data_IF_549218475625
#
_entry.id   IF_549218475625
#
_cell.length_a   1.000
_cell.length_b   1.000
_cell.length_c   1.000
_cell.angle_alpha   90.00
_cell.angle_beta   90.00
_cell.angle_gamma   90.00
#
_symmetry.space_group_name_H-M   'P 1'
#
loop_
_entity.id
_entity.type
_entity.pdbx_description
1 polymer ?
#
# COMPACT_ATOMS: atom_id res chain seq x y z
N UNK A 1 -14.32 14.88 -27.19
CA UNK A 1 -13.25 14.55 -27.28
C UNK A 1 -12.94 13.83 -25.76
N UNK A 2 -11.63 12.96 -25.97
CA UNK A 2 -11.36 12.34 -25.41
C UNK A 2 -10.02 13.18 -24.39
N UNK A 3 -10.14 13.54 -23.00
CA UNK A 3 -8.80 13.70 -22.17
C UNK A 3 -8.18 12.52 -21.73
N UNK A 4 -6.99 12.28 -21.58
CA UNK A 4 -6.12 11.54 -21.48
C UNK A 4 -5.27 12.30 -20.63
N UNK A 5 -4.63 11.63 -18.78
CA UNK A 5 -3.53 12.32 -18.46
C UNK A 5 -2.76 11.13 -18.11
N UNK A 6 -1.62 10.83 -18.82
CA UNK A 6 -0.74 9.78 -18.25
C UNK A 6 0.26 9.93 -16.77
N UNK A 7 0.15 9.45 -16.30
CA UNK A 7 1.07 9.76 -14.53
C UNK A 7 1.77 8.78 -14.42
N UNK A 8 3.68 9.35 -14.69
CA UNK A 8 4.27 8.12 -14.90
C UNK A 8 4.96 8.60 -13.65
N UNK A 9 5.71 7.11 -12.67
CA UNK A 9 6.57 7.60 -11.04
C UNK A 9 6.56 5.68 -10.35
N UNK A 10 7.03 6.11 -9.04
CA UNK A 10 6.41 4.84 -8.17
C UNK A 10 4.78 4.65 -8.19
N UNK A 11 4.61 3.41 -8.04
CA UNK A 11 3.29 2.42 -8.07
C UNK A 11 3.25 2.06 -6.71
N UNK A 12 2.59 2.08 -6.15
CA UNK A 12 2.75 1.56 -4.31
C UNK A 12 1.04 0.86 -4.38
N UNK A 13 1.30 -0.53 -3.95
CA UNK A 13 0.23 -1.30 -3.40
C UNK A 13 0.11 -0.99 -2.09
N UNK A 14 -0.35 -1.16 -1.64
CA UNK A 14 -0.73 -0.80 0.26
C UNK A 14 -2.18 -2.18 0.05
N UNK A 15 -1.83 -2.40 1.11
CA UNK A 15 -3.09 -3.26 1.94
C UNK A 15 -2.99 -3.79 3.98
N UNK A 16 -4.08 -3.21 4.14
CA UNK A 16 -3.70 -3.13 5.79
C UNK A 16 -4.76 -4.12 5.62
N UNK A 17 -4.31 -5.74 6.83
CA UNK A 17 -5.16 -6.47 7.15
C UNK A 17 -4.88 -6.97 8.92
N UNK A 18 -5.81 -7.66 8.83
CA UNK A 18 -5.33 -8.24 10.13
C UNK A 18 -4.76 -9.24 9.89
N UNK A 19 -3.30 -10.07 11.09
CA UNK A 19 -3.02 -10.90 11.21
C UNK A 19 -3.13 -11.28 12.53
N UNK A 20 -3.14 -12.66 12.75
CA UNK A 20 -3.35 -13.47 14.30
C UNK A 20 -1.39 -13.42 14.79
N UNK A 21 -1.64 -12.71 15.94
CA UNK A 21 -0.90 -12.32 16.67
C UNK A 21 0.52 -13.34 16.71
N UNK A 22 -0.11 -14.64 17.50
CA UNK A 22 0.82 -15.63 17.43
C UNK A 22 0.86 -16.37 15.88
N UNK A 23 0.76 -15.94 15.01
CA UNK A 23 1.06 -16.56 13.63
C UNK A 23 2.42 -15.63 13.39
N UNK A 24 2.03 -14.06 13.60
CA UNK A 24 3.29 -13.19 13.40
C UNK A 24 4.58 -13.68 14.30
N UNK A 25 4.65 -14.12 15.75
CA UNK A 25 5.48 -14.37 16.22
C UNK A 25 6.12 -15.91 16.44
N UNK A 26 5.46 -16.74 15.78
CA UNK A 26 5.84 -17.69 15.13
C UNK A 26 7.08 -17.88 14.37
N UNK A 27 6.67 -16.74 13.17
CA UNK A 27 7.43 -16.38 11.66
C UNK A 27 8.95 -15.90 12.78
N UNK A 28 8.92 -15.07 13.43
CA UNK A 28 9.66 -14.16 14.02
C UNK A 28 10.90 -14.99 14.90
N UNK A 29 10.01 -16.02 15.77
CA UNK A 29 10.93 -17.44 16.28
C UNK A 29 11.44 -18.30 15.43
N UNK A 30 11.04 -17.88 14.28
CA UNK A 30 11.78 -18.87 13.61
C UNK A 30 13.00 -18.39 12.76
N UNK A 31 12.50 -17.16 12.30
CA UNK A 31 13.89 -15.88 11.75
C UNK A 31 14.79 -15.69 12.74
N UNK A 32 14.62 -15.35 13.98
CA UNK A 32 15.49 -15.58 15.20
C UNK A 32 16.58 -16.78 14.99
N UNK A 33 15.87 -17.90 15.24
CA UNK A 33 16.32 -19.06 15.20
C UNK A 33 17.58 -19.43 14.50
N UNK A 34 17.38 -18.97 12.63
CA UNK A 34 18.09 -18.93 12.00
C UNK A 34 19.18 -17.46 11.94
N UNK A 35 19.07 -16.54 12.45
CA UNK A 35 19.73 -15.29 12.22
C UNK A 35 20.25 -15.11 13.98
N UNK A 36 21.41 -14.29 13.48
CA UNK A 36 22.41 -13.71 14.59
C UNK A 36 21.67 -12.03 14.84
N UNK A 37 21.03 -11.23 14.14
CA UNK A 37 20.94 -9.95 14.18
C UNK A 37 19.43 -10.01 13.87
N UNK A 38 18.67 -8.68 14.32
CA UNK A 38 17.59 -8.17 14.06
C UNK A 38 17.22 -8.11 12.19
N UNK A 39 17.94 -7.14 12.11
CA UNK A 39 18.21 -7.13 10.15
C UNK A 39 18.36 -8.34 9.59
N UNK A 40 19.11 -9.28 10.03
CA UNK A 40 18.42 -10.49 9.41
C UNK A 40 17.27 -10.92 9.64
N UNK A 41 16.96 -11.41 10.80
CA UNK A 41 15.58 -11.47 11.42
C UNK A 41 14.26 -10.89 10.39
N UNK A 42 14.34 -9.73 10.41
CA UNK A 42 13.25 -8.95 9.76
C UNK A 42 13.22 -9.11 8.32
N UNK A 43 14.53 -9.10 7.39
CA UNK A 43 14.50 -9.87 6.09
C UNK A 43 13.95 -10.86 5.83
N UNK A 44 14.38 -11.51 6.60
CA UNK A 44 13.78 -13.28 6.61
C UNK A 44 11.89 -13.01 7.14
N UNK A 45 11.69 -12.62 7.89
CA UNK A 45 10.12 -12.30 8.43
C UNK A 45 9.35 -12.01 7.30
N UNK A 46 10.18 -10.83 6.03
CA UNK A 46 9.61 -10.26 5.09
C UNK A 46 9.04 -11.12 4.25
N UNK A 47 10.66 -12.00 4.00
CA UNK A 47 11.01 -13.46 3.22
C UNK A 47 9.96 -14.13 3.10
N UNK A 48 9.69 -14.55 4.18
CA UNK A 48 8.25 -15.70 4.75
C UNK A 48 6.86 -14.83 4.56
N UNK A 49 6.70 -13.59 4.98
CA UNK A 49 5.27 -13.46 4.60
C UNK A 49 5.04 -12.89 2.84
N UNK A 50 6.16 -12.52 2.41
CA UNK A 50 5.96 -12.29 1.00
C UNK A 50 6.18 -13.34 -0.27
N UNK A 51 7.01 -14.76 0.14
CA UNK A 51 7.37 -15.37 -0.76
C UNK A 51 7.36 -16.97 -0.66
N UNK A 52 7.33 -16.90 0.53
CA UNK A 52 7.34 -18.10 1.43
C UNK A 52 6.14 -18.73 1.60
N UNK A 53 4.84 -18.91 0.73
CA UNK A 53 3.22 -18.88 1.05
C UNK A 53 3.26 -20.51 1.86
N UNK A 54 4.15 -21.60 1.43
CA UNK A 54 3.92 -22.46 1.80
C UNK A 54 4.38 -22.90 2.84
N UNK A 55 5.40 -22.11 3.49
CA UNK A 55 5.47 -22.19 5.11
C UNK A 55 4.94 -21.17 5.64
N UNK A 56 4.61 -19.83 5.41
CA UNK A 56 3.57 -18.67 6.02
C UNK A 56 2.25 -19.45 6.20
N UNK A 57 1.49 -20.31 5.01
CA UNK A 57 0.48 -21.12 5.49
C UNK A 57 0.31 -22.33 6.91
N UNK A 58 1.71 -23.05 6.33
CA UNK A 58 1.71 -24.34 7.58
C UNK A 58 1.95 -22.96 8.79
N UNK A 59 2.37 -22.33 8.86
CA UNK A 59 2.29 -21.70 10.37
C UNK A 59 1.08 -21.17 10.55
N UNK A 60 0.38 -20.49 9.83
CA UNK A 60 -1.29 -19.56 9.83
C UNK A 60 -2.30 -20.96 10.52
N UNK A 61 -2.31 -22.14 9.99
CA UNK A 61 -3.07 -23.40 10.39
C UNK A 61 -2.90 -23.50 11.46
N UNK A 62 -1.90 -23.44 11.99
CA UNK A 62 -1.86 -23.46 14.00
C UNK A 62 -3.12 -22.62 14.74
N UNK A 63 -3.36 -21.58 13.98
CA UNK A 63 -4.50 -21.03 14.81
C UNK A 63 -5.80 -20.79 14.07
N UNK A 64 -5.86 -22.23 13.12
CA UNK A 64 -6.78 -22.20 12.06
C UNK A 64 -6.90 -20.87 10.96
N UNK A 65 -5.80 -19.96 10.96
CA UNK A 65 -6.00 -19.04 10.19
C UNK A 65 -5.64 -19.39 8.78
N UNK A 66 -6.70 -19.12 7.74
CA UNK A 66 -5.98 -19.31 6.52
C UNK A 66 -5.67 -18.18 5.12
N UNK A 67 -4.30 -18.52 5.65
CA UNK A 67 -2.72 -18.01 4.64
C UNK A 67 -2.75 -18.11 3.26
N UNK A 68 -2.75 -17.43 2.30
CA UNK A 68 -2.90 -17.96 1.24
C UNK A 68 -1.71 -16.92 0.34
N UNK A 69 -1.33 -15.92 0.49
CA UNK A 69 -0.99 -14.60 -0.07
C UNK A 69 -1.31 -13.26 0.34
N UNK A 70 0.20 -12.69 0.26
CA UNK A 70 -0.88 -11.09 0.82
C UNK A 70 -1.69 -10.27 0.14
N UNK A 71 -1.93 -10.52 -0.87
CA UNK A 71 -2.96 -10.04 -2.11
C UNK A 71 -3.94 -10.19 -1.90
N UNK A 72 -4.16 -11.59 -1.34
CA UNK A 72 -5.24 -11.85 -0.99
C UNK A 72 -5.70 -12.47 0.17
N UNK A 73 -5.15 -11.72 1.11
CA UNK A 73 -5.41 -11.66 2.59
C UNK A 73 -6.60 -10.28 2.54
N UNK A 74 -7.56 -10.79 3.56
CA UNK A 74 -8.55 -9.77 3.60
C UNK A 74 -8.01 -8.71 4.24
N UNK A 75 -8.55 -8.03 3.53
CA UNK A 75 -7.92 -6.03 3.95
C UNK A 75 -8.94 -5.35 4.55
N UNK A 76 -9.12 -4.74 5.22
CA UNK A 76 -9.59 -3.71 5.81
C UNK A 76 -9.50 -2.73 4.89
N UNK A 77 -8.21 -2.40 4.63
CA UNK A 77 -8.02 -1.19 3.20
C UNK A 77 -7.17 -1.85 2.03
N UNK A 78 -7.25 -1.71 1.13
CA UNK A 78 -6.20 -1.80 0.15
C UNK A 78 -6.64 -0.81 -1.44
N UNK A 79 -5.21 -0.02 -1.43
CA UNK A 79 -5.06 0.62 -2.58
C UNK A 79 -3.75 0.10 -3.05
N UNK A 80 -4.11 0.64 -4.93
CA UNK A 80 -2.77 0.63 -5.97
C UNK A 80 -2.97 2.39 -6.29
N UNK A 81 -2.22 2.92 -6.45
CA UNK A 81 -2.02 3.95 -7.68
C UNK A 81 -0.93 4.86 -7.40
N UNK A 82 -0.24 5.82 -8.08
CA UNK A 82 1.11 6.22 -8.19
C UNK A 82 1.08 6.92 -6.78
N UNK A 83 2.44 7.15 -6.32
CA UNK A 83 3.14 7.77 -5.37
C UNK A 83 3.05 9.42 -5.87
N UNK A 84 2.49 10.64 -4.96
CA UNK A 84 3.16 11.32 -5.26
C UNK A 84 4.86 12.09 -4.63
N UNK A 85 5.40 12.08 -5.20
CA UNK A 85 6.86 12.53 -5.22
C UNK A 85 7.65 13.39 -6.21
N UNK A 86 9.15 13.80 -6.03
CA UNK A 86 9.61 14.91 -6.53
C UNK A 86 9.77 14.08 -7.92
N UNK A 87 9.64 12.42 -8.36
CA UNK A 87 9.71 11.96 -10.21
C UNK A 87 9.15 12.17 -10.87
N UNK A 88 7.54 12.42 -9.98
CA UNK A 88 5.87 12.51 -10.86
C UNK A 88 6.07 13.15 -12.44
N UNK A 89 5.63 12.41 -13.04
CA UNK A 89 5.49 13.20 -14.19
C UNK A 89 4.50 13.04 -15.02
N UNK A 90 3.57 13.77 -15.42
CA UNK A 90 2.21 13.98 -15.75
C UNK A 90 2.23 14.56 -17.29
N UNK A 91 1.41 14.24 -18.59
CA UNK A 91 1.28 14.39 -19.66
C UNK A 91 -0.37 14.18 -20.25
N UNK A 92 -0.67 15.41 -20.51
CA UNK A 92 -2.21 16.00 -20.84
C UNK A 92 -1.90 15.37 -22.49
N UNK A 93 -3.24 14.73 -23.39
CA UNK A 93 -3.50 14.80 -24.36
C UNK A 93 -5.40 14.77 -24.56
N UNK A 94 -5.42 15.49 -25.70
CA UNK A 94 -6.97 15.68 -26.23
C UNK A 94 -7.13 14.51 -27.31
N UNK A 95 -7.67 13.86 -27.09
CA UNK A 95 -7.82 12.62 -28.56
C UNK A 95 -6.24 12.63 -29.67
N UNK A 96 -5.35 12.17 -28.57
CA UNK A 96 -3.75 11.80 -28.68
C UNK A 96 -2.98 12.79 -29.08
N UNK A 97 -3.60 14.26 -29.26
CA UNK A 97 -2.36 15.52 -29.85
C UNK A 97 -2.40 15.74 -27.77
N UNK A 98 -1.18 16.04 -28.01
CA UNK A 98 -0.35 16.31 -26.68
C UNK A 98 -0.86 17.60 -26.51
N UNK A 99 -0.78 17.49 -25.10
CA UNK A 99 -1.17 18.97 -24.10
C UNK A 99 -0.19 19.39 -23.65
N UNK A 100 0.80 18.87 -23.40
CA UNK A 100 2.11 18.92 -22.65
C UNK A 100 2.00 18.52 -21.65
N UNK A 101 3.15 18.61 -20.56
CA UNK A 101 3.35 18.53 -19.11
C UNK A 101 3.00 19.07 -18.22
N UNK A 102 2.27 18.70 -17.27
CA UNK A 102 1.82 19.31 -16.16
C UNK A 102 2.95 19.37 -14.76
N UNK A 103 3.03 20.55 -14.68
CA UNK A 103 3.90 20.81 -13.69
C UNK A 103 3.07 20.06 -12.10
N UNK A 104 3.81 19.60 -11.11
CA UNK A 104 3.22 19.62 -9.45
C UNK A 104 2.50 20.51 -9.26
N UNK A 105 2.37 21.89 -9.46
CA UNK A 105 1.57 22.71 -8.90
C UNK A 105 0.60 23.46 -9.74
N UNK A 106 0.03 22.66 -10.71
CA UNK A 106 -0.58 23.19 -11.81
C UNK A 106 -1.99 22.74 -11.77
N UNK A 107 -1.88 21.80 -10.20
CA UNK A 107 -3.15 21.15 -10.51
C UNK A 107 -3.72 20.73 -8.81
N UNK A 108 -5.07 20.65 -8.52
CA UNK A 108 -5.38 20.91 -7.25
C UNK A 108 -5.37 19.50 -6.73
N UNK A 109 -4.41 20.01 -5.23
CA UNK A 109 -4.24 18.53 -4.98
C UNK A 109 -5.09 17.99 -3.50
N UNK A 110 -5.46 16.80 -3.43
CA UNK A 110 -6.30 16.90 -1.66
C UNK A 110 -5.29 15.71 -1.18
N UNK A 111 -5.27 15.98 0.31
CA UNK A 111 -4.80 14.61 0.90
C UNK A 111 -6.11 14.33 1.77
N UNK A 112 -6.51 12.66 1.74
CA UNK A 112 -7.18 12.04 2.30
C UNK A 112 -6.48 11.50 3.39
N UNK A 113 -6.51 11.58 4.64
CA UNK A 113 -5.77 10.82 5.54
C UNK A 113 -6.73 9.40 5.81
N UNK A 114 -6.04 8.30 5.54
CA UNK A 114 -6.15 6.69 6.12
C UNK A 114 -6.22 7.08 7.87
N UNK A 115 -7.45 6.47 8.42
CA UNK A 115 -7.08 6.95 10.02
C UNK A 115 -7.32 5.31 10.56
N UNK A 116 -6.25 5.35 11.64
CA UNK A 116 -6.23 4.08 12.40
C UNK A 116 -7.01 3.99 13.03
N UNK A 117 -7.94 4.71 13.83
CA UNK A 117 -9.11 4.74 14.65
C UNK A 117 -10.04 4.07 14.53
N UNK A 118 -10.32 4.46 12.79
CA UNK A 118 -11.12 3.50 12.69
C UNK A 118 -11.24 2.31 11.86
N UNK A 119 -10.17 2.14 11.84
CA UNK A 119 -9.84 0.25 11.56
C UNK A 119 -9.95 -0.37 13.23
N UNK A 120 -9.31 0.21 13.99
CA UNK A 120 -8.83 -0.50 15.32
C UNK A 120 -9.76 -1.44 16.11
N UNK A 121 -11.43 -1.00 16.16
CA UNK A 121 -12.65 -1.56 16.37
C UNK A 121 -12.76 -2.51 15.32
N UNK A 122 -12.19 -3.06 14.28
CA UNK A 122 -12.49 -4.10 13.46
C UNK A 122 -11.24 -5.30 13.49
N UNK A 123 -10.87 -5.20 14.69
CA UNK A 123 -9.70 -5.57 15.11
C UNK A 123 -9.89 -6.84 15.42
N UNK A 124 -10.09 -8.23 15.27
CA UNK A 124 -10.38 -9.23 16.18
C UNK A 124 -9.41 -9.36 17.07
N UNK A 125 -9.86 -10.36 18.57
CA UNK A 125 -9.01 -10.00 19.33
C UNK A 125 -7.98 -10.87 19.85
N UNK A 126 -6.82 -10.96 19.85
CA UNK A 126 -5.76 -11.26 19.66
C UNK A 126 -5.10 -11.00 18.30
N UNK A 127 -5.71 -10.51 17.42
CA UNK A 127 -4.82 -10.23 15.72
C UNK A 127 -3.97 -8.42 16.47
N UNK A 128 -3.23 -8.20 15.05
CA UNK A 128 -2.57 -7.19 15.17
C UNK A 128 -2.97 -6.21 13.76
N UNK A 129 -2.38 -5.63 13.57
CA UNK A 129 -3.27 -4.64 11.91
C UNK A 129 -1.44 -4.63 11.45
N UNK A 130 -1.47 -4.61 10.35
CA UNK A 130 -0.52 -4.85 9.36
C UNK A 130 -0.78 -4.14 8.03
N UNK A 131 0.13 -3.50 7.48
CA UNK A 131 0.66 -3.11 6.23
C UNK A 131 1.54 -3.28 5.89
N UNK A 132 0.74 -4.06 4.13
CA UNK A 132 1.59 -5.04 3.46
C UNK A 132 1.48 -4.12 2.32
N UNK A 133 2.76 -4.64 1.57
CA UNK A 133 2.71 -3.87 -0.06
C UNK A 133 3.99 -3.90 -0.89
N UNK A 134 3.77 -3.63 -1.88
CA UNK A 134 4.57 -3.20 -2.91
C UNK A 134 4.64 -1.78 -3.78
N UNK A 135 6.06 -1.93 -4.18
CA UNK A 135 6.23 -0.63 -5.17
C UNK A 135 6.82 -1.25 -6.74
N UNK A 136 6.21 -0.61 -7.54
CA UNK A 136 6.83 -1.16 -9.02
C UNK A 136 7.03 0.19 -9.55
N UNK A 137 7.38 0.06 -10.65
CA UNK A 137 8.00 1.60 -11.67
C UNK A 137 6.86 1.45 -12.47
N UNK A 138 6.26 2.49 -13.02
CA UNK A 138 4.81 2.03 -14.04
C UNK A 138 4.31 3.43 -14.62
N UNK A 139 3.23 3.74 -15.19
CA UNK A 139 2.36 4.37 -14.90
C UNK A 139 1.25 3.83 -14.37
N UNK A 140 0.01 5.14 -14.28
CA UNK A 140 -1.63 5.37 -14.33
C UNK A 140 -1.92 6.27 -15.21
N UNK A 141 -3.09 5.94 -15.91
CA UNK A 141 -4.03 6.43 -17.38
C UNK A 141 -5.41 7.04 -17.00
N UNK A 142 -5.04 8.25 -16.52
CA UNK A 142 -6.35 8.87 -16.10
C UNK A 142 -7.40 9.42 -17.70
N UNK A 143 -8.81 8.41 -17.82
CA UNK A 143 -9.21 9.15 -18.72
C UNK A 143 -10.65 9.52 -18.76
N UNK A 144 -10.63 11.09 -19.17
CA UNK A 144 -12.42 11.63 -19.10
C UNK A 144 -12.62 11.50 -20.38
N UNK A 145 -14.18 10.69 -20.60
CA UNK A 145 -14.85 10.17 -21.66
C UNK A 145 -15.67 12.17 -21.61
N UNK A 146 -15.62 12.63 -23.67
CA UNK A 146 -16.63 13.90 -23.25
C UNK A 146 -15.83 15.04 -22.49
N UNK A 147 -14.25 14.96 -23.12
CA UNK A 147 -13.98 16.03 -22.00
C UNK A 147 -13.75 17.05 -22.64
N UNK A 148 -13.21 18.26 -22.43
CA UNK A 148 -13.02 19.62 -22.63
C UNK A 148 -12.40 20.02 -24.40
N UNK A 149 -12.70 20.96 -24.77
CA UNK A 149 -12.02 21.37 -26.16
C UNK A 149 -10.77 22.09 -26.22
N UNK A 150 -10.35 22.71 -24.89
CA UNK A 150 -9.46 22.67 -24.60
C UNK A 150 -8.62 22.15 -23.10
N UNK A 151 -7.70 21.90 -22.67
CA UNK A 151 -7.24 21.55 -21.56
C UNK A 151 -6.63 22.51 -20.62
N UNK A 152 -7.20 22.93 -19.45
CA UNK A 152 -6.71 23.77 -18.36
C UNK A 152 -6.08 22.92 -17.11
N UNK A 153 -4.77 22.50 -17.12
CA UNK A 153 -4.13 22.14 -15.71
C UNK A 153 -4.88 22.47 -14.35
N UNK A 154 -5.37 23.31 -14.00
CA UNK A 154 -6.06 23.99 -13.04
C UNK A 154 -7.26 23.42 -12.40
N UNK A 155 -7.93 22.75 -13.54
CA UNK A 155 -9.52 22.11 -13.81
C UNK A 155 -9.04 20.42 -13.17
N UNK A 156 -7.83 19.97 -13.31
CA UNK A 156 -7.41 18.75 -13.15
C UNK A 156 -7.55 18.87 -11.07
N UNK A 157 -8.07 17.77 -10.39
CA UNK A 157 -8.15 17.50 -9.51
C UNK A 157 -6.97 16.19 -8.66
N UNK A 158 -6.55 16.01 -8.20
CA UNK A 158 -5.89 14.56 -7.47
C UNK A 158 -6.05 14.38 -6.16
N UNK A 159 -6.82 13.30 -5.83
CA UNK A 159 -6.95 13.15 -4.34
C UNK A 159 -6.17 12.10 -3.92
N UNK A 160 -5.35 11.94 -2.74
CA UNK A 160 -4.40 10.76 -2.49
C UNK A 160 -4.42 10.68 -1.27
N UNK A 161 -4.15 9.46 -0.57
CA UNK A 161 -4.31 8.83 0.45
C UNK A 161 -3.06 8.59 1.27
N UNK A 162 -3.24 9.64 2.60
CA UNK A 162 -2.06 9.55 2.96
C UNK A 162 -1.85 8.07 4.02
N UNK A 163 -1.18 7.54 4.24
CA UNK A 163 -0.98 6.95 5.40
C UNK A 163 0.02 6.95 7.00
N UNK A 164 0.06 7.94 7.58
CA UNK A 164 0.69 8.98 8.55
C UNK A 164 0.45 7.85 9.67
N UNK A 165 -0.84 7.57 9.86
CA UNK A 165 -0.85 6.62 11.22
C UNK A 165 -0.44 5.49 11.36
N UNK A 166 -0.25 4.86 9.87
CA UNK A 166 0.80 3.58 9.88
C UNK A 166 2.23 4.08 9.51
N UNK A 167 2.52 4.96 9.82
CA UNK A 167 4.20 5.75 9.80
C UNK A 167 4.81 5.32 8.73
N UNK A 168 3.77 5.51 7.37
CA UNK A 168 3.94 4.99 5.58
C UNK A 168 3.90 6.64 5.29
N UNK A 169 5.46 6.79 4.70
CA UNK A 169 5.47 8.02 4.05
C UNK A 169 4.74 8.65 2.65
N UNK A 170 4.36 7.48 2.01
CA UNK A 170 4.50 8.04 0.74
C UNK A 170 2.90 8.21 0.63
N UNK A 171 2.26 8.83 0.21
CA UNK A 171 1.04 9.24 -0.07
C UNK A 171 0.81 8.73 -1.89
N UNK A 172 -0.64 7.74 -1.80
CA UNK A 172 -1.25 7.07 -3.02
C UNK A 172 -2.08 7.71 -3.55
N UNK A 173 -1.99 7.78 -4.97
CA UNK A 173 -3.48 8.59 -5.59
C UNK A 173 -4.48 8.09 -5.65
N UNK A 174 -5.35 8.18 -4.99
CA UNK A 174 -7.05 7.27 -4.79
C UNK A 174 -8.14 7.54 -6.09
N UNK A 175 -8.12 9.11 -6.19
CA UNK A 175 -9.38 9.64 -6.90
C UNK A 175 -8.46 10.80 -7.82
N UNK A 176 -8.74 11.14 -9.27
CA UNK A 176 -8.66 12.07 -10.10
C UNK A 176 -10.33 12.73 -10.75
N UNK A 177 -10.18 13.92 -10.56
CA UNK A 177 -11.37 14.58 -11.07
C UNK A 177 -11.26 15.41 -12.14
N UNK A 178 -12.01 15.54 -13.18
CA UNK A 178 -11.36 17.13 -13.84
C UNK A 178 -12.83 17.96 -14.30
N UNK A 179 -12.82 19.24 -13.97
CA UNK A 179 -13.81 20.22 -13.48
C UNK A 179 -15.56 19.69 -12.86
N UNK A 180 -14.65 18.95 -11.91
CA UNK A 180 -15.70 18.61 -10.85
C UNK A 180 -15.99 16.43 -11.23
N UNK A 181 -15.86 16.19 -12.84
CA UNK A 181 -15.99 15.17 -13.65
C UNK A 181 -15.41 14.23 -13.06
N UNK A 182 -15.25 13.42 -12.44
CA UNK A 182 -14.39 11.70 -11.96
C UNK A 182 -13.92 11.30 -13.53
N UNK A 183 -12.58 10.97 -13.26
CA UNK A 183 -11.97 9.99 -14.36
C UNK A 183 -11.68 8.99 -14.01
N UNK A 184 -12.04 8.07 -15.19
CA UNK A 184 -11.28 6.59 -15.46
C UNK A 184 -9.91 6.49 -15.09
N UNK A 185 -9.66 5.37 -14.13
CA UNK A 185 -8.42 4.91 -13.62
C UNK A 185 -7.63 3.78 -14.05
N UNK A 186 -7.11 3.49 -14.82
CA UNK A 186 -6.09 2.13 -15.29
C UNK A 186 -4.94 2.41 -15.42
N UNK A 187 -3.74 0.94 -14.85
CA UNK A 187 -2.74 1.37 -15.19
C UNK A 187 -2.14 0.62 -16.50
N UNK A 188 -1.32 1.91 -16.96
CA UNK A 188 -0.36 1.58 -18.18
C UNK A 188 1.01 0.56 -17.79
N UNK A 189 2.00 0.81 -17.98
CA UNK A 189 3.09 -0.43 -18.22
C UNK A 189 3.77 -0.42 -16.53
N UNK A 190 4.10 -1.47 -16.12
CA UNK A 190 4.15 -1.66 -14.41
C UNK A 190 5.88 -2.58 -14.93
N UNK A 191 6.49 -2.45 -13.81
CA UNK A 191 7.97 -3.20 -14.20
C UNK A 191 8.53 -2.87 -12.85
N UNK A 192 9.23 -4.15 -12.18
CA UNK A 192 9.86 -4.08 -11.00
C UNK A 192 8.40 -4.89 -10.36
N UNK A 193 9.29 -5.30 -8.73
CA UNK A 193 8.17 -6.03 -7.85
C UNK A 193 9.03 -5.92 -6.63
N UNK A 194 9.15 -4.73 -5.79
CA UNK A 194 10.14 -4.52 -4.44
C UNK A 194 8.92 -4.34 -3.54
N UNK A 195 9.46 -5.08 -2.07
CA UNK A 195 8.00 -5.77 -1.36
C UNK A 195 8.30 -4.27 -0.23
N UNK A 196 7.54 -3.84 0.07
CA UNK A 196 7.57 -2.85 1.42
C UNK A 196 7.68 -3.44 2.45
N UNK A 197 8.88 -3.10 3.47
CA UNK A 197 8.61 -3.54 4.76
C UNK A 197 7.51 -3.58 5.49
N UNK A 198 7.09 -4.65 6.33
CA UNK A 198 6.01 -4.69 6.80
C UNK A 198 5.51 -4.25 7.93
N UNK A 199 4.37 -3.08 8.46
CA UNK A 199 4.54 -2.84 9.37
C UNK A 199 3.40 -3.05 10.17
N UNK A 200 3.80 -2.81 12.01
CA UNK A 200 3.37 -4.00 12.36
C UNK A 200 2.27 -3.12 13.58
N UNK A 201 1.21 -3.20 13.78
CA UNK A 201 0.61 -2.01 14.47
C UNK A 201 -0.34 -2.59 15.59
N UNK A 202 -0.29 -2.60 17.04
CA UNK A 202 -1.20 -2.83 18.11
C UNK A 202 -2.47 -2.77 18.20
N UNK A 203 -3.62 -3.43 18.73
CA UNK A 203 -5.07 -2.65 18.67
C UNK A 203 -5.62 -1.26 19.10
N UNK A 204 -4.23 -0.65 19.67
CA UNK A 204 -4.20 0.67 20.24
C UNK A 204 -3.27 1.65 18.66
N UNK A 205 -2.81 1.17 18.33
CA UNK A 205 -2.27 1.83 17.41
C UNK A 205 -0.81 2.01 17.42
N UNK A 206 -0.08 1.36 18.51
CA UNK A 206 0.97 1.59 18.35
C UNK A 206 2.01 0.28 17.91
N UNK A 207 3.55 0.73 16.92
CA UNK A 207 4.09 0.34 16.41
C UNK A 207 4.95 -0.88 16.94
N UNK A 208 4.60 -1.98 16.77
CA UNK A 208 5.15 -2.97 17.03
C UNK A 208 6.62 -3.77 16.15
N UNK A 209 7.51 -4.24 17.08
CA UNK A 209 8.90 -4.56 16.36
C UNK A 209 8.82 -6.18 16.95
N UNK A 210 10.23 -6.84 16.21
CA UNK A 210 10.51 -7.98 16.27
C UNK A 210 10.23 -8.60 17.74
N UNK A 211 10.71 -7.48 18.92
CA UNK A 211 10.93 -7.74 20.48
C UNK A 211 9.74 -7.78 21.06
N UNK A 212 8.50 -7.52 20.80
CA UNK A 212 7.49 -7.53 20.77
C UNK A 212 6.56 -9.22 20.77
N UNK A 213 7.63 -10.12 19.99
CA UNK A 213 6.48 -10.72 19.54
C UNK A 213 7.86 -12.17 20.33
N UNK A 214 8.71 -11.88 21.16
CA UNK A 214 9.80 -12.53 21.75
C UNK A 214 9.83 -13.21 23.41
N UNK A 215 8.47 -12.27 23.62
CA UNK A 215 8.16 -13.27 25.06
C UNK A 215 7.04 -14.12 25.17
N UNK A 216 6.45 -14.10 24.19
CA UNK A 216 4.99 -14.78 24.14
C UNK A 216 5.41 -16.58 24.08
N UNK A 217 6.63 -16.89 23.87
CA UNK A 217 6.52 -18.62 23.99
C UNK A 217 7.26 -19.25 24.62
N UNK A 218 7.40 -18.51 25.87
CA UNK A 218 7.96 -19.57 27.13
C UNK A 218 6.70 -20.29 27.30
N UNK A 219 6.57 -21.19 28.09
CA UNK A 219 5.91 -22.00 28.21
C UNK A 219 5.71 -21.02 30.04
N UNK A 220 4.44 -21.09 30.35
CA UNK A 220 4.22 -20.75 31.97
C UNK A 220 5.34 -21.90 32.50
N UNK A 221 5.80 -21.71 33.84
CA UNK A 221 6.57 -22.36 34.34
C UNK A 221 5.82 -23.54 35.46
#
# INVERSE_FOLDING_TARGET
MKLVVEIAGSIDTVRICSLPRSFVARIFTHCLGKNNTPYFANNCFKGVLYFDTDFARRLAAKDDFAWSDWTQAKAYYAISGIVHDSNLRLCASLDGASCGEIGVTHFTRTLAKIDFSALAPALPEGHIAVLLGSVDKGSEILTLQDGPETFDPAKLALTYNSFEDFRFEDVILSRAAYDGREMTRAFGTRKGKNMLDPLLFSGPGEELDLYDFTGELRPAP
#
